data_IF_834802730586
#
_entry.id   IF_834802730586
#
_cell.length_a   1.000
_cell.length_b   1.000
_cell.length_c   1.000
_cell.angle_alpha   90.00
_cell.angle_beta   90.00
_cell.angle_gamma   90.00
#
_symmetry.space_group_name_H-M   'P 1'
#
loop_
_entity.id
_entity.type
_entity.pdbx_description
1 polymer ?
#
# COMPACT_ATOMS: atom_id res chain seq x y z
N UNK A 1 9.91 31.76 1.24
CA UNK A 1 10.65 30.19 1.38
C UNK A 1 10.06 29.61 2.53
N UNK A 2 8.85 29.07 2.52
CA UNK A 2 8.43 28.12 3.74
C UNK A 2 9.37 26.79 3.88
N UNK A 3 10.14 26.77 5.48
CA UNK A 3 10.74 25.41 5.48
C UNK A 3 9.70 24.31 5.46
N UNK A 4 10.66 23.31 4.66
CA UNK A 4 10.12 21.72 4.53
C UNK A 4 10.80 20.60 5.09
N UNK A 5 11.95 21.02 5.73
CA UNK A 5 12.76 20.35 6.29
C UNK A 5 11.98 19.69 7.45
N UNK A 6 12.02 18.32 7.83
CA UNK A 6 11.25 17.23 8.33
C UNK A 6 9.91 17.14 8.70
N UNK A 7 9.08 16.61 7.24
CA UNK A 7 8.15 16.37 7.12
C UNK A 7 8.35 15.02 6.16
N UNK A 8 8.51 13.73 6.52
CA UNK A 8 8.72 12.26 5.65
C UNK A 8 7.64 12.21 5.26
N UNK A 9 6.08 12.79 4.86
CA UNK A 9 5.37 12.26 4.21
C UNK A 9 5.15 13.56 3.13
N UNK A 10 5.30 13.09 1.75
CA UNK A 10 4.38 13.81 0.45
C UNK A 10 3.07 13.96 1.00
N UNK A 11 2.33 15.00 1.32
CA UNK A 11 0.68 15.31 1.84
C UNK A 11 0.38 15.73 0.46
N UNK A 12 1.45 16.35 -0.83
CA UNK A 12 0.43 16.94 -2.04
C UNK A 12 0.09 16.16 -3.51
N UNK A 13 0.85 14.92 -3.31
CA UNK A 13 1.10 14.53 -4.35
C UNK A 13 1.03 14.65 -5.68
N UNK A 14 0.23 14.19 -6.86
CA UNK A 14 0.16 14.97 -8.17
C UNK A 14 -0.72 16.18 -8.02
N UNK A 15 -1.77 16.24 -6.96
CA UNK A 15 -2.71 17.60 -6.49
C UNK A 15 -3.72 17.72 -8.04
N UNK A 16 -3.80 18.65 -8.54
CA UNK A 16 -5.16 18.81 -9.65
C UNK A 16 -4.70 18.29 -10.98
N UNK A 17 -2.96 18.20 -11.14
CA UNK A 17 -2.14 17.45 -12.56
C UNK A 17 -1.75 15.86 -12.34
N UNK A 18 -2.87 14.97 -12.27
CA UNK A 18 -2.56 13.70 -11.98
C UNK A 18 -1.95 13.29 -13.70
N UNK A 19 -0.51 12.50 -14.05
CA UNK A 19 -0.34 11.67 -15.29
C UNK A 19 -1.45 11.13 -15.81
N UNK A 20 -0.94 11.00 -17.51
CA UNK A 20 -2.25 10.46 -17.94
C UNK A 20 -1.44 8.76 -18.04
N UNK A 21 -1.82 7.93 -17.49
CA UNK A 21 -1.83 6.59 -17.15
C UNK A 21 -1.22 5.86 -18.62
N UNK A 22 -2.08 6.53 -19.79
CA UNK A 22 -1.56 5.63 -21.28
C UNK A 22 -1.48 4.12 -20.88
N UNK A 23 -3.29 3.56 -20.46
CA UNK A 23 -2.96 2.38 -20.32
C UNK A 23 -3.03 1.46 -21.98
N UNK A 24 -2.61 0.09 -22.17
CA UNK A 24 -2.90 -0.43 -23.20
C UNK A 24 -4.16 -0.67 -23.70
N UNK A 25 -3.77 -0.36 -25.32
CA UNK A 25 -5.28 -0.10 -25.82
C UNK A 25 -6.37 0.99 -25.48
N UNK A 26 -5.40 1.74 -25.12
CA UNK A 26 -6.21 3.29 -24.41
C UNK A 26 -7.30 2.79 -23.38
N UNK A 27 -7.29 1.83 -22.63
CA UNK A 27 -7.98 1.56 -21.48
C UNK A 27 -7.90 2.50 -20.61
N UNK A 28 -9.58 2.66 -19.91
CA UNK A 28 -10.10 3.46 -19.36
C UNK A 28 -9.52 3.14 -17.73
N UNK A 29 -9.21 2.08 -17.78
CA UNK A 29 -9.25 1.65 -15.97
C UNK A 29 -8.33 0.60 -16.26
N UNK A 30 -7.62 0.48 -15.47
CA UNK A 30 -6.67 -0.74 -14.89
C UNK A 30 -7.29 -1.49 -13.45
N UNK A 31 -6.91 -2.76 -13.50
CA UNK A 31 -7.88 -3.60 -12.67
C UNK A 31 -6.66 -4.73 -12.35
N UNK A 32 -6.72 -4.43 -11.01
CA UNK A 32 -5.55 -5.43 -10.30
C UNK A 32 -5.84 -6.14 -9.20
N UNK A 33 -5.96 -7.65 -9.50
CA UNK A 33 -6.38 -8.70 -8.79
C UNK A 33 -5.37 -8.96 -7.95
N UNK A 34 -5.19 -8.80 -6.41
CA UNK A 34 -3.54 -9.42 -5.31
C UNK A 34 -4.97 -10.34 -4.03
N UNK A 35 -4.08 -11.66 -4.49
CA UNK A 35 -4.42 -12.66 -3.73
C UNK A 35 -2.75 -13.44 -2.62
N UNK A 36 -3.56 -12.59 -1.29
CA UNK A 36 -2.53 -12.94 -0.36
C UNK A 36 -2.70 -14.17 -0.04
N UNK A 37 -1.12 -14.40 -0.10
CA UNK A 37 -1.44 -16.17 1.01
C UNK A 37 -0.53 -16.39 1.75
N UNK A 38 -0.80 -15.77 2.92
CA UNK A 38 -0.46 -15.66 4.44
C UNK A 38 -0.49 -16.36 5.85
N UNK A 39 -1.48 -17.17 4.84
CA UNK A 39 -2.33 -18.68 5.71
C UNK A 39 -0.96 -19.55 6.77
N UNK A 40 -1.07 -19.93 7.83
CA UNK A 40 -0.38 -19.94 8.34
C UNK A 40 0.92 -19.32 8.96
N UNK A 41 0.64 -17.92 8.40
CA UNK A 41 2.11 -17.12 9.21
C UNK A 41 1.32 -16.06 10.40
N UNK A 42 0.07 -16.59 10.65
CA UNK A 42 -0.45 -15.59 11.27
C UNK A 42 0.54 -15.75 12.98
N UNK A 43 0.26 -14.48 13.83
CA UNK A 43 0.78 -14.61 14.95
C UNK A 43 0.04 -15.93 15.87
N UNK A 44 0.82 -16.93 16.36
CA UNK A 44 0.33 -18.46 16.77
C UNK A 44 1.61 -18.84 17.85
N UNK A 45 1.17 -18.92 18.87
CA UNK A 45 2.04 -19.60 20.07
C UNK A 45 2.57 -20.86 19.66
N UNK A 46 2.04 -21.57 19.18
CA UNK A 46 2.36 -22.93 18.50
C UNK A 46 3.58 -22.78 17.64
N UNK A 47 3.68 -21.64 16.74
CA UNK A 47 5.05 -21.27 16.04
C UNK A 47 6.18 -20.28 17.34
N UNK A 48 5.91 -20.59 18.31
CA UNK A 48 6.62 -19.51 18.94
C UNK A 48 6.73 -17.66 19.46
N UNK A 49 5.12 -17.32 18.94
CA UNK A 49 5.00 -16.18 19.22
C UNK A 49 4.46 -16.03 20.31
N UNK A 50 4.82 -14.37 21.04
CA UNK A 50 4.49 -14.36 22.62
C UNK A 50 2.96 -14.32 22.67
N UNK A 51 1.82 -14.33 21.27
CA UNK A 51 0.76 -13.97 21.52
C UNK A 51 -0.46 -14.85 20.38
N UNK A 52 -1.40 -14.91 20.32
CA UNK A 52 -1.66 -15.45 19.11
C UNK A 52 -2.79 -14.67 18.20
N UNK A 53 -3.43 -14.13 16.96
CA UNK A 53 -3.71 -13.47 16.34
C UNK A 53 -4.95 -12.84 16.88
N UNK A 54 -5.60 -13.84 17.92
CA UNK A 54 -6.86 -13.14 18.27
C UNK A 54 -6.49 -12.66 20.01
N UNK A 55 -5.48 -12.94 20.59
CA UNK A 55 -5.70 -12.53 22.18
C UNK A 55 -4.64 -11.48 22.28
#
# INVERSE_FOLDING_TARGET
MTDQTSRHRNLIGYAGKPPQADWPGGARVAVSFVLNYEEGAEYSILKGDAHAESI
#
